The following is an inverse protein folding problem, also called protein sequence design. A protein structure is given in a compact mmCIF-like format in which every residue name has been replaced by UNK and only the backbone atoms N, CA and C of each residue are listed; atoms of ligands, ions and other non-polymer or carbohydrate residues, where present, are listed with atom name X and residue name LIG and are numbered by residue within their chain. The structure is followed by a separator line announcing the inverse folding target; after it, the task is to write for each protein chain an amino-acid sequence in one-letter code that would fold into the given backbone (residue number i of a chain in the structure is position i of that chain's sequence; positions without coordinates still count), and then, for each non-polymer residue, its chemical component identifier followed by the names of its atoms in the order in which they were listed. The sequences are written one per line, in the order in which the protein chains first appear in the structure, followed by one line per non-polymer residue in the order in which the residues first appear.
data_IF_415790519169
#
_entry.id   IF_415790519169
#
_cell.length_a   1.000
_cell.length_b   1.000
_cell.length_c   1.000
_cell.angle_alpha   90.00
_cell.angle_beta   90.00
_cell.angle_gamma   90.00
#
_symmetry.space_group_name_H-M   'P 1'
#
loop_
_entity.id
_entity.type
_entity.pdbx_description
1 polymer ?
#
# COMPACT_ATOMS: atom_id res chain seq x y z
N UNK A 1 48.87 -23.29 4.70
CA UNK A 1 48.82 -23.21 3.29
C UNK A 1 47.61 -22.64 3.22
N UNK A 2 47.58 -21.05 3.19
CA UNK A 2 46.22 -20.19 2.46
C UNK A 2 46.24 -20.20 1.13
N UNK A 3 45.37 -21.14 0.32
CA UNK A 3 45.02 -21.13 -1.23
C UNK A 3 44.46 -19.67 -1.15
N UNK A 4 45.45 -19.07 -2.39
CA UNK A 4 44.90 -17.65 -2.63
C UNK A 4 43.77 -17.46 -3.56
N UNK A 5 42.66 -16.29 -2.63
CA UNK A 5 41.30 -16.09 -2.99
C UNK A 5 41.43 -15.85 -4.62
N UNK A 6 41.16 -16.61 -5.27
CA UNK A 6 40.93 -16.48 -6.92
C UNK A 6 39.66 -15.23 -6.76
N UNK A 7 39.93 -14.24 -7.48
CA UNK A 7 38.96 -13.40 -7.54
C UNK A 7 37.18 -13.79 -8.05
N UNK A 8 36.41 -14.11 -7.34
CA UNK A 8 35.11 -14.95 -7.62
C UNK A 8 34.67 -14.36 -9.08
N UNK A 9 34.62 -14.97 -10.46
CA UNK A 9 34.13 -14.65 -11.67
C UNK A 9 32.71 -15.10 -11.37
N UNK A 10 31.97 -14.22 -12.25
CA UNK A 10 30.51 -14.29 -12.05
C UNK A 10 30.15 -14.47 -13.66
N UNK A 11 28.98 -15.15 -14.07
CA UNK A 11 28.36 -15.18 -16.07
C UNK A 11 27.09 -14.76 -15.72
N UNK A 12 26.88 -13.86 -16.17
CA UNK A 12 24.74 -13.36 -15.75
C UNK A 12 25.17 -13.80 -17.46
N UNK A 13 23.93 -14.35 -17.57
CA UNK A 13 22.97 -14.35 -19.14
C UNK A 13 21.58 -13.81 -19.07
N UNK A 14 21.62 -12.66 -19.64
CA UNK A 14 20.42 -12.07 -19.48
C UNK A 14 19.75 -11.59 -20.96
N UNK A 15 18.86 -11.43 -20.92
CA UNK A 15 17.71 -10.68 -22.05
C UNK A 15 17.86 -9.37 -22.34
N UNK A 16 18.41 -8.64 -23.28
CA UNK A 16 18.42 -7.07 -24.13
C UNK A 16 17.97 -6.86 -25.22
N UNK A 17 16.85 -7.31 -25.34
CA UNK A 17 15.91 -6.83 -26.48
C UNK A 17 15.90 -5.30 -26.77
N UNK A 18 15.95 -4.75 -27.58
CA UNK A 18 15.69 -2.95 -28.25
C UNK A 18 14.58 -3.07 -27.80
N UNK A 19 13.47 -3.55 -26.99
CA UNK A 19 11.84 -3.16 -26.29
C UNK A 19 11.50 -3.86 -25.43
N UNK A 20 12.72 -4.72 -24.56
CA UNK A 20 12.98 -5.51 -23.35
C UNK A 20 13.85 -5.45 -22.86
N UNK A 21 13.68 -4.32 -21.32
CA UNK A 21 14.64 -3.99 -20.38
C UNK A 21 14.73 -5.57 -19.15
N UNK A 22 15.15 -6.93 -19.10
CA UNK A 22 14.96 -7.47 -17.90
C UNK A 22 15.59 -7.50 -16.51
N UNK A 23 14.21 -6.64 -15.69
CA UNK A 23 14.57 -5.91 -14.50
C UNK A 23 15.65 -7.12 -13.25
N UNK A 24 14.84 -8.29 -13.86
CA UNK A 24 15.73 -9.45 -12.88
C UNK A 24 17.34 -9.52 -12.84
N UNK A 25 17.79 -9.50 -14.38
CA UNK A 25 18.91 -9.46 -15.01
C UNK A 25 19.96 -7.94 -14.32
N UNK A 26 19.11 -7.28 -14.41
CA UNK A 26 19.52 -6.11 -14.13
C UNK A 26 19.84 -6.31 -12.56
N UNK A 27 19.19 -6.48 -11.59
CA UNK A 27 18.85 -6.96 -10.03
C UNK A 27 20.14 -7.83 -9.66
N UNK A 28 20.25 -9.00 -10.36
CA UNK A 28 21.53 -9.56 -10.51
C UNK A 28 22.76 -9.14 -10.66
N UNK A 29 22.90 -8.76 -12.31
CA UNK A 29 24.16 -7.54 -11.76
C UNK A 29 24.84 -6.75 -10.85
N UNK A 30 23.39 -5.99 -10.45
CA UNK A 30 23.71 -5.08 -9.20
C UNK A 30 24.27 -5.82 -8.06
N UNK A 31 23.30 -6.66 -7.43
CA UNK A 31 24.04 -7.96 -6.49
C UNK A 31 25.00 -8.36 -6.68
N UNK A 32 25.42 -9.19 -7.87
CA UNK A 32 26.66 -9.47 -7.95
C UNK A 32 28.15 -8.65 -7.54
N UNK A 33 27.65 -7.36 -8.37
CA UNK A 33 28.79 -6.10 -8.20
C UNK A 33 28.91 -6.30 -6.50
N UNK A 34 28.03 -6.05 -6.37
CA UNK A 34 27.73 -5.75 -4.14
C UNK A 34 28.91 -6.60 -3.46
N UNK A 35 28.64 -7.41 -3.97
CA UNK A 35 29.54 -9.01 -3.38
C UNK A 35 30.82 -8.86 -4.23
N UNK A 36 31.55 -7.97 -4.60
CA UNK A 36 32.69 -8.28 -4.98
C UNK A 36 33.18 -8.71 -6.15
N UNK A 37 32.22 -9.56 -7.11
CA UNK A 37 32.57 -9.98 -8.02
C UNK A 37 32.82 -9.95 -9.52
N UNK A 38 33.43 -10.24 -10.18
CA UNK A 38 34.04 -10.09 -11.54
C UNK A 38 32.52 -10.59 -12.52
N UNK A 39 31.68 -9.54 -13.00
CA UNK A 39 30.62 -9.53 -14.05
C UNK A 39 30.71 -9.61 -15.61
N UNK A 40 30.79 -10.73 -16.02
CA UNK A 40 30.57 -11.01 -17.24
C UNK A 40 29.51 -11.03 -17.84
N UNK A 41 28.67 -10.23 -18.17
CA UNK A 41 27.26 -9.79 -18.75
C UNK A 41 27.43 -10.21 -20.18
N UNK A 42 26.89 -11.52 -20.30
CA UNK A 42 26.22 -12.13 -21.39
C UNK A 42 25.05 -11.71 -21.81
N UNK A 43 24.43 -11.04 -23.27
CA UNK A 43 22.99 -10.36 -23.50
C UNK A 43 22.58 -11.79 -24.65
N UNK A 44 21.14 -11.49 -24.05
CA UNK A 44 20.82 -12.64 -25.18
C UNK A 44 19.80 -11.43 -25.99
N UNK A 45 20.37 -11.27 -27.20
CA UNK A 45 19.46 -10.06 -28.17
C UNK A 45 18.71 -10.22 -29.24
N UNK A 46 18.83 -11.56 -29.05
CA UNK A 46 16.90 -12.00 -29.90
C UNK A 46 16.10 -13.03 -28.93
N UNK A 47 15.48 -13.13 -29.38
CA UNK A 47 13.96 -14.54 -28.97
C UNK A 47 14.63 -15.41 -29.21
N UNK A 48 14.85 -16.08 -30.29
CA UNK A 48 16.01 -17.30 -30.63
C UNK A 48 17.19 -17.54 -29.85
N UNK A 49 17.68 -16.64 -29.93
CA UNK A 49 18.81 -16.96 -28.65
C UNK A 49 18.59 -17.20 -27.36
N UNK A 50 17.29 -16.56 -26.82
CA UNK A 50 16.72 -16.44 -25.51
C UNK A 50 16.19 -18.13 -25.16
N UNK A 51 15.67 -18.32 -26.34
CA UNK A 51 15.28 -19.34 -26.33
C UNK A 51 16.15 -21.10 -26.50
N UNK A 52 16.81 -20.90 -27.45
CA UNK A 52 18.38 -21.99 -27.62
C UNK A 52 19.06 -21.82 -25.98
N UNK A 53 19.11 -20.94 -25.72
CA UNK A 53 19.75 -20.65 -24.43
C UNK A 53 19.08 -21.33 -23.47
N UNK A 54 17.59 -21.43 -23.36
CA UNK A 54 16.81 -21.99 -22.42
C UNK A 54 16.90 -23.66 -22.51
N UNK A 55 16.75 -23.78 -24.06
CA UNK A 55 16.39 -25.22 -24.26
C UNK A 55 17.89 -25.63 -23.85
N UNK A 56 19.26 -25.19 -24.77
CA UNK A 56 20.80 -25.73 -24.32
C UNK A 56 20.63 -25.70 -22.64
N UNK A 57 20.39 -24.96 -21.66
CA UNK A 57 20.22 -25.32 -20.53
C UNK A 57 19.61 -26.13 -19.69
N UNK A 58 18.59 -26.60 -20.46
CA UNK A 58 17.16 -26.89 -19.25
C UNK A 58 16.94 -26.12 -18.57
N UNK A 59 16.56 -24.66 -19.03
CA UNK A 59 15.86 -23.33 -17.70
C UNK A 59 14.44 -22.78 -18.67
N UNK A 60 13.52 -22.67 -17.95
CA UNK A 60 12.23 -21.97 -18.54
C UNK A 60 12.32 -20.74 -18.14
N UNK A 61 13.04 -19.52 -17.66
CA UNK A 61 13.86 -18.11 -17.18
C UNK A 61 14.98 -17.81 -17.40
N UNK A 62 15.01 -16.49 -17.42
CA UNK A 62 16.09 -15.42 -17.64
C UNK A 62 16.25 -14.33 -16.43
N UNK A 63 16.69 -13.92 -15.72
CA UNK A 63 18.41 -14.51 -16.28
C UNK A 63 19.00 -15.98 -15.26
N UNK A 64 19.88 -16.25 -15.83
CA UNK A 64 20.44 -17.00 -15.40
C UNK A 64 21.95 -17.16 -14.92
N UNK A 65 22.48 -17.44 -13.71
CA UNK A 65 23.87 -16.44 -12.95
C UNK A 65 24.96 -18.12 -12.64
N UNK A 66 26.07 -17.98 -12.83
CA UNK A 66 27.01 -18.86 -12.41
C UNK A 66 27.90 -17.96 -12.12
N UNK A 67 28.77 -18.50 -10.81
CA UNK A 67 29.65 -17.93 -10.16
C UNK A 67 30.60 -19.63 -10.34
N UNK A 68 31.98 -18.73 -10.53
CA UNK A 68 33.30 -19.90 -11.09
C UNK A 68 32.68 -21.16 -11.20
N UNK A 69 32.20 -21.18 -12.47
CA UNK A 69 31.31 -22.04 -13.54
C UNK A 69 30.18 -23.26 -12.64
N UNK A 70 29.57 -23.02 -11.59
CA UNK A 70 29.10 -23.43 -11.09
C UNK A 70 27.43 -22.63 -11.14
N UNK A 71 26.58 -23.09 -12.05
CA UNK A 71 25.10 -22.57 -12.35
C UNK A 71 24.54 -22.50 -10.84
N UNK A 72 23.94 -21.36 -10.70
CA UNK A 72 23.21 -20.67 -9.43
C UNK A 72 21.62 -20.63 -10.11
N UNK A 73 21.61 -20.50 -10.48
CA UNK A 73 19.91 -20.47 -11.56
C UNK A 73 19.57 -19.14 -11.70
N UNK A 74 18.35 -18.60 -11.32
CA UNK A 74 17.50 -17.46 -11.20
C UNK A 74 18.28 -16.43 -10.05
N UNK A 75 17.25 -15.26 -10.22
CA UNK A 75 17.67 -14.05 -9.30
C UNK A 75 17.59 -14.43 -7.50
N UNK A 76 16.40 -14.91 -7.63
CA UNK A 76 15.96 -15.86 -6.34
C UNK A 76 17.35 -16.45 -5.74
N UNK A 77 17.57 -17.72 -6.49
CA UNK A 77 19.23 -18.13 -6.25
C UNK A 77 19.70 -18.11 -5.67
N UNK A 78 20.65 -16.30 -6.66
CA UNK A 78 21.33 -16.22 -6.41
C UNK A 78 20.74 -14.94 -4.87
N UNK A 79 20.13 -14.62 -4.70
CA UNK A 79 19.88 -13.98 -3.18
C UNK A 79 19.79 -15.47 -1.86
N UNK A 80 19.82 -16.05 -2.35
CA UNK A 80 19.88 -17.42 -1.61
C UNK A 80 21.78 -18.08 -1.15
N UNK A 81 22.03 -18.16 -2.50
CA UNK A 81 23.27 -18.12 -2.28
C UNK A 81 24.13 -16.96 -1.42
N UNK A 82 24.02 -15.66 -1.56
CA UNK A 82 24.56 -14.74 -0.57
C UNK A 82 24.04 -14.81 0.60
N UNK A 83 23.01 -15.52 1.45
CA UNK A 83 22.63 -15.52 2.29
C UNK A 83 21.19 -14.04 2.52
N UNK A 84 20.76 -13.91 1.38
CA UNK A 84 20.11 -12.60 1.26
C UNK A 84 18.25 -13.81 1.42
N UNK A 85 17.78 -13.39 2.57
CA UNK A 85 16.34 -13.70 2.08
C UNK A 85 15.52 -13.20 0.40
N UNK A 86 15.65 -14.87 -0.33
CA UNK A 86 14.78 -14.92 -1.35
C UNK A 86 12.99 -14.22 -0.99
N UNK A 87 12.70 -13.63 -1.92
CA UNK A 87 11.24 -13.24 -1.91
C UNK A 87 10.32 -14.72 -1.70
N UNK A 88 10.00 -14.84 -0.13
CA UNK A 88 8.88 -15.70 -0.23
C UNK A 88 6.98 -15.38 -0.55
N UNK A 89 6.59 -15.87 -1.16
CA UNK A 89 5.78 -15.30 -1.89
C UNK A 89 4.29 -15.71 -0.94
N UNK A 90 4.71 -16.08 -0.09
CA UNK A 90 3.36 -16.45 1.16
C UNK A 90 3.85 -15.89 2.63
N UNK A 91 5.03 -14.95 2.63
CA UNK A 91 5.72 -14.70 3.93
C UNK A 91 4.33 -13.63 4.19
N UNK A 92 3.94 -13.53 5.23
CA UNK A 92 2.86 -12.04 6.03
C UNK A 92 3.72 -10.72 5.86
N UNK A 93 3.22 -9.51 5.36
CA UNK A 93 4.02 -8.29 5.11
C UNK A 93 3.08 -7.62 5.93
N UNK A 94 3.45 -6.56 6.90
CA UNK A 94 2.71 -5.35 7.62
C UNK A 94 3.06 -3.97 6.66
N UNK A 95 4.40 -4.31 5.99
CA UNK A 95 5.40 -2.96 5.36
C UNK A 95 4.49 -1.97 4.71
N UNK A 96 3.56 -2.83 3.62
CA UNK A 96 2.93 -1.49 2.65
C UNK A 96 1.86 -0.70 3.84
N UNK A 97 1.23 -1.42 4.90
CA UNK A 97 0.31 -0.88 5.91
C UNK A 97 0.68 0.37 6.49
N UNK A 98 2.01 -0.53 6.83
CA UNK A 98 2.60 0.34 8.08
C UNK A 98 3.17 1.88 7.26
N UNK A 99 3.81 1.97 6.32
CA UNK A 99 4.24 3.10 5.43
C UNK A 99 2.99 3.67 5.13
N UNK A 100 1.67 3.54 4.78
CA UNK A 100 0.28 4.24 4.71
C UNK A 100 0.23 5.34 5.66
N UNK A 101 -0.06 4.36 6.95
CA UNK A 101 -0.25 4.85 8.18
C UNK A 101 0.88 6.09 8.99
N UNK A 102 2.06 5.75 8.65
CA UNK A 102 3.39 6.86 8.86
C UNK A 102 3.42 7.75 7.71
N UNK A 103 2.61 7.55 6.32
CA UNK A 103 2.85 8.80 5.61
C UNK A 103 1.71 9.30 5.87
N UNK A 104 0.24 9.27 6.22
CA UNK A 104 -0.87 10.25 6.46
C UNK A 104 -0.30 10.22 7.65
N UNK A 105 -0.06 9.85 8.70
CA UNK A 105 0.33 10.59 10.10
C UNK A 105 1.42 11.65 9.84
N UNK A 106 2.34 11.88 9.12
CA UNK A 106 3.11 12.85 8.62
C UNK A 106 2.66 14.00 7.77
N UNK A 107 1.57 13.40 7.17
CA UNK A 107 0.76 14.16 6.15
C UNK A 107 -0.50 15.69 7.42
N UNK A 108 -0.66 14.73 7.82
CA UNK A 108 -1.63 15.37 9.08
C UNK A 108 -1.05 16.58 9.71
N UNK A 109 0.10 15.71 10.49
CA UNK A 109 1.36 16.46 11.08
C UNK A 109 1.43 18.01 10.42
N UNK A 110 1.91 17.69 9.02
CA UNK A 110 2.17 18.70 8.31
C UNK A 110 1.25 19.75 7.57
N UNK A 111 -0.10 19.08 7.45
CA UNK A 111 -1.14 20.22 7.70
C UNK A 111 -1.39 20.67 9.03
N UNK A 112 -1.30 20.19 10.15
CA UNK A 112 -1.76 20.68 10.96
C UNK A 112 -0.55 22.01 11.42
N UNK A 113 0.64 21.69 11.11
CA UNK A 113 1.95 22.73 11.08
C UNK A 113 1.75 23.72 10.38
N UNK A 114 1.68 23.86 8.88
CA UNK A 114 0.89 24.75 7.77
C UNK A 114 -0.19 25.37 8.41
N UNK A 115 -1.36 25.31 8.74
CA UNK A 115 -2.79 25.87 9.67
C UNK A 115 -2.76 26.54 10.84
N UNK A 116 -1.93 25.54 12.01
CA UNK A 116 -2.12 26.11 13.51
C UNK A 116 -0.54 26.63 13.74
N UNK A 117 0.08 26.39 12.66
CA UNK A 117 1.95 26.81 13.15
C UNK A 117 2.69 25.80 14.15
N UNK A 118 1.69 24.23 14.69
CA UNK A 118 2.34 23.76 15.43
C UNK A 118 1.79 22.40 14.95
N UNK A 119 2.23 21.26 15.17
CA UNK A 119 2.25 19.82 14.74
C UNK A 119 1.15 18.71 15.65
N UNK A 120 1.16 19.20 16.50
CA UNK A 120 0.10 18.17 17.48
C UNK A 120 -0.87 19.70 17.70
N UNK A 121 -2.11 18.62 17.55
CA UNK A 121 -3.12 19.46 17.80
C UNK A 121 -4.05 18.10 17.76
N UNK A 122 -5.49 18.39 17.98
CA UNK A 122 -6.48 17.77 18.17
C UNK A 122 -6.52 17.84 16.94
N UNK A 123 -7.19 18.63 15.73
CA UNK A 123 -7.24 18.95 14.26
C UNK A 123 -6.43 17.77 13.62
N UNK A 124 -5.05 17.94 14.13
CA UNK A 124 -4.07 16.74 13.57
C UNK A 124 -4.38 15.55 13.56
N UNK A 125 -4.75 15.03 14.75
CA UNK A 125 -5.50 13.32 14.95
C UNK A 125 -7.06 13.45 14.11
N UNK A 126 -7.73 14.44 14.01
CA UNK A 126 -8.69 14.54 12.90
C UNK A 126 -8.90 14.00 11.76
N UNK A 127 -7.21 14.80 10.71
CA UNK A 127 -6.71 14.84 10.19
C UNK A 127 -6.11 13.13 9.30
N UNK A 128 -5.17 13.08 10.65
CA UNK A 128 -5.03 11.38 10.70
C UNK A 128 -5.65 10.81 10.09
N UNK A 129 -6.66 10.36 10.67
CA UNK A 129 -7.77 9.59 10.62
C UNK A 129 -8.16 9.91 8.87
N UNK A 130 -8.70 10.86 8.94
CA UNK A 130 -9.48 11.43 7.36
C UNK A 130 -8.71 10.79 6.24
N UNK A 131 -7.36 11.48 6.48
CA UNK A 131 -5.82 10.97 5.10
C UNK A 131 -5.98 9.36 5.06
N UNK A 132 -6.04 8.59 6.07
CA UNK A 132 -6.18 7.43 6.63
C UNK A 132 -7.19 6.72 5.89
N UNK A 133 -8.49 7.05 5.90
CA UNK A 133 -9.26 7.01 5.01
C UNK A 133 -8.90 6.53 3.71
N UNK A 134 -8.95 8.15 3.21
CA UNK A 134 -8.82 8.67 1.23
C UNK A 134 -7.86 7.54 1.14
N UNK A 135 -6.77 7.48 1.72
CA UNK A 135 -6.10 6.79 1.00
C UNK A 135 -6.18 5.28 1.09
N UNK A 136 -6.85 4.50 1.66
CA UNK A 136 -7.20 3.52 1.70
C UNK A 136 -8.37 3.32 1.04
N UNK A 137 -9.29 4.33 0.96
CA UNK A 137 -10.52 4.25 -0.22
C UNK A 137 -10.20 4.10 -1.49
N UNK A 138 -8.50 5.02 -1.61
CA UNK A 138 -8.21 5.61 -2.97
C UNK A 138 -7.59 4.08 -3.54
N UNK A 139 -7.28 3.53 -2.47
CA UNK A 139 -6.65 1.94 -2.64
C UNK A 139 -7.98 0.85 -3.57
N UNK A 140 -8.69 1.25 -2.70
CA UNK A 140 -9.91 -0.04 -3.23
C UNK A 140 -10.49 0.46 -4.72
N UNK A 141 -10.94 1.69 -4.81
CA UNK A 141 -10.49 2.17 -5.95
C UNK A 141 -10.11 1.85 -6.96
N UNK A 142 -8.81 1.87 -6.90
CA UNK A 142 -7.98 1.47 -8.73
C UNK A 142 -7.92 0.18 -8.69
N UNK A 143 -9.22 -0.92 -8.11
CA UNK A 143 -9.47 -1.77 -8.73
C UNK A 143 -10.40 -2.46 -7.89
N UNK A 144 -11.64 -1.61 -8.56
CA UNK A 144 -12.88 -1.94 -7.81
C UNK A 144 -13.35 -3.34 -8.08
N UNK A 145 -12.97 -4.05 -9.05
CA UNK A 145 -13.66 -5.58 -9.06
C UNK A 145 -13.04 -6.49 -8.34
N UNK A 146 -11.59 -6.22 -8.38
CA UNK A 146 -10.90 -7.21 -7.10
C UNK A 146 -11.00 -6.60 -5.91
N UNK A 147 -11.91 -5.60 -5.42
CA UNK A 147 -12.18 -5.15 -4.22
C UNK A 147 -13.35 -5.78 -3.83
N UNK A 148 -14.18 -5.79 -4.43
CA UNK A 148 -15.75 -6.61 -4.65
C UNK A 148 -15.77 -7.50 -4.53
N UNK A 149 -15.08 -8.46 -5.20
CA UNK A 149 -14.78 -9.88 -5.36
C UNK A 149 -14.17 -10.20 -4.20
N UNK A 150 -13.43 -9.14 -3.19
CA UNK A 150 -12.56 -9.96 -2.13
C UNK A 150 -13.48 -9.64 -0.74
N UNK A 151 -14.19 -8.08 -1.29
CA UNK A 151 -15.22 -8.01 0.22
C UNK A 151 -16.15 -8.87 0.58
N UNK A 152 -16.96 -9.82 -1.09
CA UNK A 152 -17.83 -10.60 -1.17
C UNK A 152 -17.69 -11.77 0.19
N UNK A 153 -16.36 -12.23 0.62
CA UNK A 153 -15.61 -13.00 1.14
C UNK A 153 -16.54 -13.13 2.84
N UNK A 154 -16.22 -11.83 3.46
CA UNK A 154 -16.24 -11.74 4.49
C UNK A 154 -17.85 -10.57 4.65
N UNK A 155 -18.15 -9.55 3.91
CA UNK A 155 -19.14 -8.90 4.21
C UNK A 155 -20.32 -9.06 4.63
N UNK A 156 -21.57 -9.03 5.16
CA UNK A 156 -22.51 -9.44 5.51
C UNK A 156 -23.60 -9.12 4.99
N UNK A 157 -23.46 -7.50 4.39
CA UNK A 157 -24.69 -6.40 3.33
C UNK A 157 -23.97 -6.87 1.93
N UNK A 158 -23.14 -7.00 1.62
CA UNK A 158 -22.14 -7.50 0.34
C UNK A 158 -23.23 -8.78 -0.01
N UNK A 159 -22.87 -9.81 0.87
CA UNK A 159 -22.99 -10.88 0.76
C UNK A 159 -24.70 -10.83 0.45
N UNK A 160 -25.22 -10.26 1.17
CA UNK A 160 -26.78 -9.99 0.87
C UNK A 160 -27.73 -9.29 -0.44
N UNK A 161 -26.57 -7.92 -0.53
CA UNK A 161 -26.65 -7.14 -2.21
C UNK A 161 -25.39 -6.98 -2.64
N UNK A 162 -24.77 -7.97 -3.68
CA UNK A 162 -23.40 -7.63 -4.27
C UNK A 162 -24.09 -5.91 -4.64
N UNK A 163 -24.38 -5.47 -5.68
CA UNK A 163 -24.29 -3.84 -5.38
C UNK A 163 -23.44 -3.17 -4.27
N UNK A 164 -24.08 -3.09 -2.89
CA UNK A 164 -23.07 -2.98 -1.84
C UNK A 164 -21.61 -2.91 -2.31
N UNK A 165 -21.12 -4.01 -2.84
CA UNK A 165 -19.55 -4.50 -2.77
C UNK A 165 -18.54 -3.11 -3.89
N UNK A 166 -19.64 -2.84 -4.86
CA UNK A 166 -19.37 -1.71 -5.82
C UNK A 166 -18.93 -0.39 -5.20
N UNK A 167 -20.36 -0.30 -4.56
CA UNK A 167 -20.57 1.41 -4.05
C UNK A 167 -20.06 1.72 -2.56
N UNK A 168 -19.58 0.21 -2.07
CA UNK A 168 -18.88 0.83 -1.03
C UNK A 168 -17.74 1.54 -0.79
N UNK A 169 -16.70 1.39 -1.60
CA UNK A 169 -15.25 2.11 -2.06
C UNK A 169 -15.73 3.85 -2.26
N UNK A 170 -16.86 4.12 -2.71
CA UNK A 170 -17.30 5.35 -2.67
C UNK A 170 -18.16 6.20 -2.17
N UNK A 171 -18.48 5.09 -1.19
CA UNK A 171 -19.33 5.95 -0.22
C UNK A 171 -17.97 6.42 1.07
N UNK A 172 -16.94 5.30 1.21
CA UNK A 172 -15.81 5.47 1.76
C UNK A 172 -14.69 7.01 1.32
N UNK A 173 -15.00 7.00 0.11
CA UNK A 173 -14.38 7.75 -0.08
C UNK A 173 -14.50 9.17 -0.39
N UNK A 174 -16.17 9.41 -0.47
CA UNK A 174 -17.12 10.38 -0.28
C UNK A 174 -16.82 10.88 1.23
N UNK A 175 -17.16 10.06 2.27
CA UNK A 175 -16.85 10.03 3.86
C UNK A 175 -15.87 10.87 4.11
N UNK A 176 -14.73 10.01 3.63
CA UNK A 176 -13.18 10.45 3.95
C UNK A 176 -13.29 11.88 3.83
N UNK A 177 -13.42 12.36 2.14
CA UNK A 177 -12.72 13.61 1.80
C UNK A 177 -13.97 14.49 2.61
N UNK A 178 -15.14 14.16 2.87
CA UNK A 178 -16.06 15.27 3.63
C UNK A 178 -15.86 15.87 4.90
N UNK A 179 -15.17 14.47 5.68
CA UNK A 179 -14.97 14.08 6.71
C UNK A 179 -13.17 15.33 7.25
N UNK A 180 -12.18 15.53 6.31
CA UNK A 180 -11.06 16.01 6.07
C UNK A 180 -11.93 17.34 6.07
N UNK A 181 -12.55 17.67 4.86
CA UNK A 181 -13.08 19.23 4.67
C UNK A 181 -13.58 20.00 6.00
N UNK A 182 -14.33 18.99 6.44
CA UNK A 182 -15.04 19.16 7.64
C UNK A 182 -16.34 20.09 7.00
N UNK A 183 -16.85 19.34 5.95
CA UNK A 183 -18.44 19.97 5.42
C UNK A 183 -19.43 18.77 5.15
N UNK A 184 -20.31 19.16 5.27
CA UNK A 184 -21.63 18.29 5.04
C UNK A 184 -21.71 17.69 6.20
N UNK A 185 -21.74 17.00 7.87
CA UNK A 185 -21.12 16.68 8.38
C UNK A 185 -22.77 15.42 8.58
N UNK A 186 -23.75 16.35 7.89
CA UNK A 186 -25.17 15.62 8.17
C UNK A 186 -25.58 14.16 7.04
N UNK A 187 -24.14 14.17 6.20
CA UNK A 187 -24.20 13.58 5.23
C UNK A 187 -22.79 12.71 5.71
N UNK A 188 -21.87 12.92 5.76
CA UNK A 188 -20.74 11.87 6.07
C UNK A 188 -20.88 11.48 7.16
N UNK A 189 -20.84 11.54 8.20
CA UNK A 189 -21.41 11.09 9.50
C UNK A 189 -22.31 9.89 9.52
N UNK A 190 -23.67 10.20 8.85
CA UNK A 190 -24.12 8.89 8.55
C UNK A 190 -23.68 7.38 7.82
N UNK A 191 -22.82 8.12 6.87
CA UNK A 191 -22.58 7.39 5.90
C UNK A 191 -21.17 6.71 6.73
N UNK A 192 -20.55 7.19 7.03
CA UNK A 192 -19.41 6.55 8.13
C UNK A 192 -19.90 5.31 9.00
N UNK A 193 -20.82 6.11 9.93
CA UNK A 193 -21.21 5.02 11.04
C UNK A 193 -22.06 3.80 10.22
N UNK A 194 -23.22 3.92 9.20
CA UNK A 194 -23.50 2.86 8.76
C UNK A 194 -22.78 2.02 8.37
N UNK A 195 -21.44 2.21 7.61
CA UNK A 195 -21.02 1.41 6.82
C UNK A 195 -19.56 1.19 7.54
N UNK A 196 -18.90 1.70 8.34
CA UNK A 196 -18.08 1.36 9.68
C UNK A 196 -18.59 0.37 10.55
N UNK A 197 -20.21 0.16 11.04
CA UNK A 197 -21.03 -0.33 11.60
C UNK A 197 -20.82 -1.56 11.03
N UNK A 198 -21.41 -1.62 10.09
CA UNK A 198 -21.68 -2.74 9.03
C UNK A 198 -20.22 -3.90 8.86
N UNK A 199 -19.18 -2.92 8.61
CA UNK A 199 -18.14 -3.61 8.02
C UNK A 199 -17.29 -4.26 9.10
N UNK A 200 -17.69 -3.18 10.41
CA UNK A 200 -16.97 -3.74 12.00
C UNK A 200 -17.39 -4.88 11.92
N UNK A 201 -19.26 -5.54 12.28
CA UNK A 201 -19.55 -6.42 12.79
C UNK A 201 -18.93 -7.52 11.92
N UNK A 202 -19.04 -7.00 10.32
CA UNK A 202 -18.69 -8.33 9.61
C UNK A 202 -17.75 -8.90 9.37
N UNK A 203 -16.40 -8.21 10.25
CA UNK A 203 -14.77 -8.46 9.97
C UNK A 203 -14.50 -9.42 11.02
N UNK A 204 -15.40 -8.69 12.50
CA UNK A 204 -15.82 -9.14 13.57
C UNK A 204 -16.01 -11.00 13.75
N UNK A 205 -16.88 -11.11 12.90
CA UNK A 205 -17.68 -12.36 12.67
C UNK A 205 -16.85 -12.94 11.93
N UNK A 206 -16.29 -12.78 10.70
CA UNK A 206 -15.54 -13.87 9.88
C UNK A 206 -14.05 -13.88 10.46
N UNK A 207 -13.49 -13.08 11.45
CA UNK A 207 -11.99 -13.24 12.10
C UNK A 207 -12.16 -13.93 13.32
N UNK A 208 -12.86 -13.38 14.17
CA UNK A 208 -13.39 -13.64 15.47
C UNK A 208 -13.87 -15.05 15.48
N UNK A 209 -14.82 -15.11 14.82
CA UNK A 209 -15.76 -16.24 14.63
C UNK A 209 -15.88 -17.26 14.02
N UNK A 210 -15.76 -16.66 12.79
CA UNK A 210 -15.98 -17.79 11.81
C UNK A 210 -13.90 -18.07 11.74
N UNK A 211 -13.11 -17.57 12.08
CA UNK A 211 -11.58 -18.15 12.03
C UNK A 211 -11.30 -17.80 10.77
N UNK A 212 -11.25 -17.52 9.94
CA UNK A 212 -11.04 -17.28 8.52
C UNK A 212 -9.24 -16.33 8.79
N UNK A 213 -8.74 -16.60 7.54
CA UNK A 213 -7.60 -16.66 7.00
C UNK A 213 -8.06 -15.52 5.81
N UNK A 214 -8.44 -14.30 5.93
CA UNK A 214 -8.67 -13.28 5.03
C UNK A 214 -7.59 -12.70 4.79
N UNK A 215 -7.11 -12.33 3.25
CA UNK A 215 -6.12 -11.53 2.65
C UNK A 215 -6.50 -10.02 2.64
N UNK A 216 -6.25 -8.75 2.86
CA UNK A 216 -6.33 -7.81 2.40
C UNK A 216 -7.46 -7.26 1.39
N UNK A 217 -8.23 -6.58 1.41
CA UNK A 217 -8.87 -6.48 0.16
C UNK A 217 -8.69 -5.03 -0.22
N UNK A 218 -7.94 -4.28 0.49
CA UNK A 218 -7.58 -2.75 0.64
C UNK A 218 -6.15 -2.55 0.10
N UNK A 219 -5.71 -3.57 -0.06
CA UNK A 219 -4.13 -3.50 -0.55
C UNK A 219 -3.83 -4.09 -2.23
N UNK A 220 -5.29 -4.47 -2.38
CA UNK A 220 -5.04 -5.63 -3.82
C UNK A 220 -4.81 -7.21 -3.42
N UNK A 221 -5.20 -7.71 -4.68
CA UNK A 221 -4.85 -9.50 -4.46
C UNK A 221 -2.90 -10.20 -4.55
N UNK A 222 -1.89 -8.81 -4.71
CA UNK A 222 -1.41 -9.37 -4.51
C UNK A 222 -0.12 -9.08 -3.55
N UNK A 223 -0.84 -8.55 -2.26
CA UNK A 223 -0.37 -8.38 -0.67
C UNK A 223 -0.69 -9.86 0.12
N UNK A 224 -0.19 -9.93 0.79
CA UNK A 224 -0.13 -10.90 2.15
C UNK A 224 -0.08 -10.13 3.41
N UNK A 225 -1.11 -9.38 3.73
CA UNK A 225 -1.48 -8.43 4.44
C UNK A 225 -2.63 -9.09 5.09
N UNK A 226 -2.59 -9.66 6.71
CA UNK A 226 -3.84 -10.13 7.58
C UNK A 226 -4.58 -9.34 6.99
N UNK A 227 -5.69 -9.25 6.70
CA UNK A 227 -6.89 -8.18 6.98
C UNK A 227 -7.55 -8.20 7.80
N UNK A 228 -7.93 -9.19 9.01
CA UNK A 228 -8.89 -8.62 9.79
C UNK A 228 -8.06 -8.07 10.79
N UNK A 229 -7.39 -7.38 11.42
CA UNK A 229 -6.63 -6.90 12.14
C UNK A 229 -6.81 -5.56 11.60
N UNK A 230 -6.12 -5.22 10.33
CA UNK A 230 -6.20 -3.91 9.30
C UNK A 230 -8.00 -3.22 9.14
N UNK A 231 -8.72 -4.14 8.55
CA UNK A 231 -10.17 -3.57 8.19
C UNK A 231 -10.96 -3.31 9.82
N UNK A 232 -10.59 -4.41 10.75
CA UNK A 232 -11.26 -3.61 11.74
C UNK A 232 -11.28 -2.13 12.33
N UNK A 233 -9.66 -2.21 12.26
CA UNK A 233 -8.90 -1.02 12.87
C UNK A 233 -9.57 0.41 11.94
N UNK A 234 -9.45 0.10 10.56
CA UNK A 234 -10.45 1.14 9.29
C UNK A 234 -11.70 1.37 10.31
N UNK A 235 -12.58 0.18 10.20
CA UNK A 235 -14.18 0.71 10.39
C UNK A 235 -14.13 1.31 12.01
N UNK A 236 -13.42 0.93 13.00
CA UNK A 236 -13.72 1.01 13.99
C UNK A 236 -13.20 2.80 14.08
N UNK A 237 -12.11 2.87 13.37
CA UNK A 237 -11.45 4.95 13.07
C UNK A 237 -12.76 5.32 12.48
N UNK A 238 -13.05 4.85 11.15
CA UNK A 238 -14.44 5.57 10.81
C UNK A 238 -15.76 5.84 11.56
N UNK A 239 -16.30 4.97 12.42
CA UNK A 239 -17.14 4.98 13.83
C UNK A 239 -16.60 6.24 14.50
N UNK A 240 -15.18 5.77 15.12
CA UNK A 240 -14.67 6.64 16.37
C UNK A 240 -14.78 8.33 15.47
N UNK A 241 -14.21 8.51 14.26
CA UNK A 241 -14.43 9.62 14.00
C UNK A 241 -15.92 10.74 13.60
N UNK A 242 -16.77 9.69 13.21
CA UNK A 242 -18.14 9.85 12.71
C UNK A 242 -18.78 9.78 14.17
N UNK A 243 -18.72 9.53 15.18
CA UNK A 243 -19.13 9.62 16.76
C UNK A 243 -18.75 11.00 17.45
N UNK A 244 -17.15 11.09 17.22
CA UNK A 244 -16.64 12.66 17.52
C UNK A 244 -17.18 13.90 16.96
N UNK A 245 -17.37 13.62 15.30
CA UNK A 245 -18.34 14.49 14.70
C UNK A 245 -19.57 15.04 15.39
N UNK A 246 -20.21 14.10 15.50
CA UNK A 246 -21.60 13.89 16.36
C UNK A 246 -21.50 14.97 17.69
N UNK A 247 -20.63 14.46 18.23
CA UNK A 247 -20.64 14.85 20.02
C UNK A 247 -20.34 16.58 19.38
N UNK A 248 -19.37 16.47 18.97
CA UNK A 248 -19.17 17.98 18.78
C UNK A 248 -20.16 18.85 17.73
N UNK A 249 -20.87 18.27 16.94
CA UNK A 249 -22.43 18.91 16.38
C UNK A 249 -23.43 18.92 17.88
N UNK A 250 -23.29 18.05 18.53
CA UNK A 250 -24.66 17.99 19.48
C UNK A 250 -24.48 19.10 20.41
N UNK A 251 -23.19 19.04 21.30
CA UNK A 251 -22.75 19.31 22.82
C UNK A 251 -21.94 20.01 23.24
N UNK A 252 -21.04 21.09 22.67
CA UNK A 252 -20.30 21.60 23.06
C UNK A 252 -19.87 23.11 21.97
N UNK A 253 -20.05 24.48 22.63
CA UNK A 253 -19.62 25.36 22.14
C UNK A 253 -18.06 25.82 21.64
N UNK A 254 -17.82 25.41 20.46
CA UNK A 254 -17.14 25.77 19.60
C UNK A 254 -16.94 25.57 17.75
N UNK A 255 -18.64 25.70 17.74
CA UNK A 255 -18.94 26.33 17.01
C UNK A 255 -17.92 27.16 15.40
N UNK A 256 -16.87 27.68 16.04
CA UNK A 256 -15.88 28.28 15.34
C UNK A 256 -14.77 27.85 15.35
N UNK A 257 -14.00 26.81 15.82
CA UNK A 257 -12.71 26.37 15.54
C UNK A 257 -13.18 25.43 14.05
N UNK A 258 -14.03 25.61 13.22
CA UNK A 258 -14.30 24.34 12.25
C UNK A 258 -14.44 25.20 10.59
N UNK A 259 -14.60 26.97 11.08
CA UNK A 259 -14.65 28.20 9.93
C UNK A 259 -12.79 27.56 9.77
N UNK A 260 -12.45 27.45 8.76
CA UNK A 260 -11.17 27.47 7.75
C UNK A 260 -11.15 28.98 8.37
N UNK A 261 -9.57 29.75 8.84
CA UNK A 261 -9.57 30.98 8.91
C UNK A 261 -9.82 31.55 7.44
N UNK A 262 -10.92 32.27 6.76
CA UNK A 262 -11.28 32.94 5.77
C UNK A 262 -9.42 34.44 5.68
N UNK A 263 -9.37 33.79 4.60
CA UNK A 263 -8.16 34.66 4.20
C UNK A 263 -8.70 35.89 3.67
N UNK A 264 -9.16 37.15 5.07
CA UNK A 264 -9.42 38.45 5.18
C UNK A 264 -8.28 39.55 5.53
N UNK A 265 -6.92 39.24 5.21
CA UNK A 265 -6.05 40.23 5.18
C UNK A 265 -5.12 40.30 3.81
N UNK A 266 -5.60 40.50 2.82
CA UNK A 266 -5.10 40.79 1.40
C UNK A 266 -6.05 41.96 0.57
N UNK A 267 -6.91 42.49 1.50
CA UNK A 267 -7.82 43.06 0.43
C UNK A 267 -8.38 45.00 1.21
N UNK A 268 -7.48 45.48 2.42
CA UNK A 268 -7.41 46.40 2.49
C UNK A 268 -6.22 47.90 2.23
N UNK A 269 -5.12 47.20 1.91
CA UNK A 269 -4.06 47.92 1.51
C UNK A 269 -4.20 48.46 -0.05
N UNK A 270 -5.31 48.27 -0.87
CA UNK A 270 -5.13 48.62 -2.11
C UNK A 270 -5.75 50.41 -2.23
N UNK A 271 -6.56 50.73 -1.06
CA UNK A 271 -7.06 52.22 -1.39
C UNK A 271 -6.47 52.89 -0.46
N UNK A 272 -5.56 53.13 -0.33
CA UNK A 272 -4.39 53.99 0.04
C UNK A 272 -3.18 54.47 -0.77
N UNK A 273 -3.65 54.89 -1.94
CA UNK A 273 -2.44 55.35 -2.65
C UNK A 273 -3.19 55.98 -4.01
#
# INVERSE_FOLDING_TARGET
MTSPVQPRKAVLYRMVLDKHVCPYGLKAKDLLRRQGLKVEDKWLITREATDAFKEQHGVETTPQIFINGERIGGYDDLRRYFGKSAANPKAITYKPVAVLFAVTALMALGASHAVYGTPLTLRAGEWFIGFSMAVLALLKLQNVESFATMFLNYDLLAKRWVPYSYIYPFAEALAAVLMIAGVLDWVSIPIALFIGTVGAVSVFKAVYLDKRELKCACVGSSSNVPLGFLSLTENLMMIAMAVWMSLAALGTGEASAFAMPHQSAAMEDASAA
#
